data_IF_129013952348
#
_entry.id   IF_129013952348
#
_cell.length_a   1.000
_cell.length_b   1.000
_cell.length_c   1.000
_cell.angle_alpha   90.00
_cell.angle_beta   90.00
_cell.angle_gamma   90.00
#
_symmetry.space_group_name_H-M   'P 1'
#
loop_
_entity.id
_entity.type
_entity.pdbx_description
1 polymer ?
#
# COMPACT_ATOMS: atom_id res chain seq x y z
N UNK A 1 5.53 -19.24 7.42
CA UNK A 1 6.71 -18.92 7.68
C UNK A 1 7.18 -17.42 7.80
N UNK A 2 8.04 -17.09 8.65
CA UNK A 2 8.68 -15.83 8.72
C UNK A 2 8.96 -15.14 7.96
N UNK A 3 8.79 -13.78 7.50
CA UNK A 3 9.24 -13.13 6.99
C UNK A 3 10.64 -12.91 6.73
N UNK A 4 11.49 -13.06 5.50
CA UNK A 4 12.97 -12.47 5.63
C UNK A 4 13.02 -11.20 5.03
N UNK A 5 14.04 -10.36 5.99
CA UNK A 5 13.86 -8.84 6.08
C UNK A 5 15.35 -8.75 6.09
N UNK A 6 16.10 -7.52 5.28
CA UNK A 6 17.59 -7.15 5.38
C UNK A 6 17.78 -6.74 6.83
N UNK A 7 18.89 -7.60 7.27
CA UNK A 7 19.85 -7.64 8.17
C UNK A 7 19.88 -5.61 8.89
N UNK A 8 19.58 -5.96 10.17
CA UNK A 8 19.80 -4.63 11.13
C UNK A 8 18.45 -3.36 10.24
N UNK A 9 16.80 -3.46 9.74
CA UNK A 9 15.84 -2.90 9.80
C UNK A 9 15.80 -2.85 10.84
N UNK A 10 15.06 -1.74 11.00
CA UNK A 10 15.09 -0.81 12.56
C UNK A 10 13.50 -1.51 12.53
N UNK A 11 12.83 -1.42 11.60
CA UNK A 11 11.29 -3.04 11.80
C UNK A 11 11.60 -3.79 12.37
N UNK A 12 12.67 -4.70 12.50
CA UNK A 12 13.13 -6.06 12.91
C UNK A 12 13.00 -5.66 14.37
N UNK A 13 13.22 -4.96 15.35
CA UNK A 13 13.48 -4.85 16.51
C UNK A 13 11.88 -4.41 17.38
N UNK A 14 10.99 -3.23 16.67
CA UNK A 14 9.16 -3.22 16.72
C UNK A 14 8.90 -4.36 16.44
N UNK A 15 9.07 -5.10 15.67
CA UNK A 15 8.37 -6.06 15.42
C UNK A 15 8.26 -7.45 16.47
N UNK A 16 9.68 -7.56 16.90
CA UNK A 16 10.20 -8.37 17.82
C UNK A 16 9.34 -8.39 19.47
N UNK A 17 9.13 -6.99 19.67
CA UNK A 17 8.54 -6.19 20.78
C UNK A 17 7.01 -6.43 20.25
N UNK A 18 6.27 -6.34 19.07
CA UNK A 18 5.27 -7.16 18.82
C UNK A 18 4.68 -8.54 18.99
N UNK A 19 5.90 -9.54 19.36
CA UNK A 19 5.45 -11.03 19.03
C UNK A 19 5.67 -11.46 17.73
N UNK A 20 5.61 -10.32 16.92
CA UNK A 20 5.64 -11.09 15.20
C UNK A 20 6.95 -11.99 14.69
N UNK A 21 6.95 -12.82 14.13
CA UNK A 21 8.33 -13.15 14.01
C UNK A 21 8.31 -13.24 12.79
N UNK A 22 9.75 -12.64 12.67
CA UNK A 22 10.48 -12.27 11.26
C UNK A 22 11.86 -12.89 11.53
N UNK A 23 12.52 -13.68 10.40
CA UNK A 23 13.65 -13.28 10.47
C UNK A 23 14.99 -12.77 9.60
N UNK A 24 15.74 -12.79 9.80
CA UNK A 24 17.02 -12.48 9.07
C UNK A 24 18.23 -13.02 7.87
N UNK A 25 18.77 -12.77 7.24
CA UNK A 25 18.78 -13.15 5.86
C UNK A 25 19.97 -14.11 6.26
N UNK A 26 20.54 -14.60 7.53
CA UNK A 26 21.54 -15.55 7.93
C UNK A 26 20.58 -16.90 8.60
N UNK A 27 19.39 -16.67 9.00
CA UNK A 27 18.42 -17.47 9.47
C UNK A 27 18.09 -18.61 8.13
N UNK A 28 17.49 -17.25 7.41
CA UNK A 28 16.75 -17.63 5.90
C UNK A 28 17.70 -18.49 5.04
N UNK A 29 19.10 -18.29 4.89
CA UNK A 29 19.73 -19.12 3.77
C UNK A 29 19.57 -20.82 4.04
N UNK A 30 19.02 -20.80 5.68
CA UNK A 30 19.52 -22.55 5.71
C UNK A 30 18.23 -23.43 5.54
N UNK A 31 16.95 -22.45 4.91
CA UNK A 31 16.01 -23.25 4.69
C UNK A 31 15.39 -23.75 2.48
N UNK A 32 15.33 -24.63 2.41
CA UNK A 32 15.34 -25.34 1.35
C UNK A 32 14.09 -24.63 0.34
N UNK A 33 13.23 -23.82 0.77
CA UNK A 33 12.33 -23.43 0.17
C UNK A 33 12.80 -22.15 -0.48
N UNK A 34 12.23 -21.60 -1.59
CA UNK A 34 11.98 -20.38 -2.30
C UNK A 34 11.14 -19.73 -1.94
N UNK A 35 11.48 -18.36 -1.10
CA UNK A 35 10.62 -17.43 -0.52
C UNK A 35 10.09 -16.77 -1.86
N UNK A 36 8.84 -16.10 -1.41
CA UNK A 36 8.49 -15.09 -2.44
C UNK A 36 9.08 -13.68 -1.76
N UNK A 37 9.22 -12.89 -3.47
CA UNK A 37 10.30 -11.93 -3.54
C UNK A 37 9.22 -11.11 -3.66
N UNK A 38 8.94 -9.67 -2.84
CA UNK A 38 7.93 -8.73 -2.45
C UNK A 38 8.99 -7.79 -2.66
N UNK A 39 8.70 -6.89 -3.61
CA UNK A 39 9.35 -5.45 -3.35
C UNK A 39 8.23 -4.38 -3.42
N UNK A 40 8.53 -3.47 -2.42
CA UNK A 40 7.72 -2.01 -2.16
C UNK A 40 8.58 -0.75 -2.65
N UNK A 41 7.61 0.19 -3.23
CA UNK A 41 8.03 1.37 -3.49
C UNK A 41 7.44 1.81 -2.74
N UNK A 42 8.39 2.62 -2.14
CA UNK A 42 7.96 3.37 -0.92
C UNK A 42 8.81 5.07 -1.23
N UNK A 43 6.96 5.79 -1.43
CA UNK A 43 6.83 6.80 -1.72
C UNK A 43 6.86 8.26 -0.93
N UNK A 44 6.04 7.36 0.67
CA UNK A 44 5.45 8.34 2.02
C UNK A 44 6.70 8.60 2.36
N UNK A 45 6.86 10.11 2.83
CA UNK A 45 7.73 10.70 3.54
C UNK A 45 8.19 10.43 4.54
N UNK A 46 7.83 9.29 5.56
CA UNK A 46 8.16 8.88 6.67
C UNK A 46 7.84 7.61 6.51
N UNK A 47 9.31 7.05 5.91
CA UNK A 47 9.62 5.48 5.54
C UNK A 47 9.34 4.65 6.14
N UNK A 48 10.55 4.78 7.29
CA UNK A 48 10.76 4.34 8.35
C UNK A 48 9.51 3.64 9.16
N UNK A 49 8.47 4.57 9.28
CA UNK A 49 7.07 4.34 9.81
C UNK A 49 6.41 3.21 8.52
N UNK A 50 6.20 3.73 7.33
CA UNK A 50 5.58 2.94 6.29
C UNK A 50 5.93 1.76 6.08
N UNK A 51 7.33 1.28 6.21
CA UNK A 51 7.63 0.12 6.28
C UNK A 51 7.49 -0.83 7.03
N UNK A 52 7.60 -0.40 8.54
CA UNK A 52 7.00 -0.91 9.59
C UNK A 52 6.01 -1.52 9.28
N UNK A 53 4.84 -0.91 9.05
CA UNK A 53 3.54 -0.60 8.89
C UNK A 53 3.35 -1.80 7.80
N UNK A 54 4.17 -1.52 6.81
CA UNK A 54 3.36 -2.76 5.39
C UNK A 54 4.22 -4.31 6.10
N UNK A 55 5.64 -4.06 6.69
CA UNK A 55 5.94 -5.33 7.22
C UNK A 55 5.09 -6.40 8.15
N UNK A 56 4.65 -5.52 9.26
CA UNK A 56 3.50 -6.00 9.79
C UNK A 56 2.25 -6.62 9.21
N UNK A 57 1.98 -5.75 7.96
CA UNK A 57 1.11 -6.78 7.87
C UNK A 57 1.20 -7.75 6.73
N UNK A 58 2.51 -7.38 5.90
CA UNK A 58 3.08 -8.68 5.25
C UNK A 58 3.55 -10.14 6.02
N UNK A 59 3.75 -9.81 7.56
CA UNK A 59 4.25 -10.83 8.64
C UNK A 59 3.08 -11.93 8.98
N UNK A 60 1.93 -11.46 8.15
CA UNK A 60 0.66 -12.26 9.06
C UNK A 60 0.22 -13.39 7.45
N UNK A 61 1.09 -13.94 7.67
CA UNK A 61 0.86 -15.00 6.56
C UNK A 61 2.25 -16.47 6.69
N UNK A 62 1.99 -17.79 6.52
CA UNK A 62 2.78 -19.12 6.85
C UNK A 62 3.56 -18.68 5.71
N UNK A 63 3.73 -17.97 4.42
CA UNK A 63 4.71 -17.84 3.20
C UNK A 63 6.15 -17.32 3.95
N UNK A 64 7.10 -17.66 3.19
CA UNK A 64 8.47 -17.23 3.70
C UNK A 64 8.30 -15.78 2.27
N UNK A 65 8.60 -15.18 2.74
CA UNK A 65 8.92 -13.63 1.84
C UNK A 65 10.02 -12.63 2.39
N UNK A 66 10.73 -12.17 1.18
CA UNK A 66 11.65 -11.32 0.65
C UNK A 66 11.85 -10.78 0.36
N UNK A 67 11.34 -9.12 1.16
CA UNK A 67 11.14 -7.69 1.02
C UNK A 67 12.35 -7.10 0.71
N UNK A 68 12.22 -6.18 -0.32
CA UNK A 68 13.12 -5.40 -0.86
C UNK A 68 12.48 -4.07 -0.87
N UNK A 69 12.75 -3.05 -0.81
CA UNK A 69 12.71 -1.75 -0.67
C UNK A 69 13.51 -0.90 -1.89
N UNK A 70 12.29 0.02 -2.94
CA UNK A 70 12.88 0.49 -4.26
C UNK A 70 12.81 1.99 -3.89
N UNK A 71 13.32 2.48 -4.09
CA UNK A 71 13.52 4.20 -4.30
C UNK A 71 13.36 4.76 -5.61
N UNK A 72 13.09 5.97 -5.81
CA UNK A 72 13.02 6.96 -6.81
C UNK A 72 14.79 7.44 -7.17
N UNK A 73 15.20 7.16 -8.19
CA UNK A 73 16.28 7.94 -8.16
C UNK A 73 16.27 9.68 -8.64
N UNK A 74 14.88 10.32 -8.98
CA UNK A 74 14.58 11.48 -9.26
C UNK A 74 14.41 12.27 -8.17
N UNK A 75 13.92 11.47 -6.70
CA UNK A 75 13.53 12.07 -5.76
C UNK A 75 14.11 11.55 -4.60
N UNK A 76 14.94 12.79 -3.85
CA UNK A 76 15.57 12.86 -2.51
C UNK A 76 14.42 12.76 -1.31
N UNK A 77 14.81 11.60 -0.70
CA UNK A 77 14.01 11.43 0.88
C UNK A 77 14.46 12.92 1.73
N UNK A 78 13.23 13.62 2.29
CA UNK A 78 13.93 14.65 3.08
C UNK A 78 13.93 14.26 4.31
N UNK A 79 12.81 13.36 4.83
CA UNK A 79 12.47 12.87 6.15
C UNK A 79 13.19 11.57 6.87
N UNK A 80 14.07 11.06 5.66
CA UNK A 80 14.33 9.75 6.13
C UNK A 80 15.78 10.20 6.14
N UNK A 81 16.79 9.18 7.19
CA UNK A 81 18.31 9.56 7.39
C UNK A 81 18.82 8.24 6.06
N UNK A 82 19.98 9.65 5.40
CA UNK A 82 20.49 9.13 4.42
C UNK A 82 20.94 7.65 4.09
N UNK A 83 22.07 7.09 5.35
CA UNK A 83 22.07 5.85 5.71
C UNK A 83 21.05 5.17 5.91
N UNK A 84 20.16 5.25 6.17
CA UNK A 84 18.88 4.43 6.27
C UNK A 84 18.94 4.18 4.84
N UNK A 85 18.39 5.07 3.74
CA UNK A 85 18.50 4.75 2.86
C UNK A 85 19.31 4.50 1.69
N UNK A 86 20.85 4.59 2.36
CA UNK A 86 21.57 3.75 1.40
C UNK A 86 21.95 2.63 1.99
N UNK A 87 21.59 1.87 3.52
CA UNK A 87 21.71 0.95 3.44
C UNK A 87 20.81 -0.48 3.50
N UNK A 88 19.07 -0.16 3.08
CA UNK A 88 18.18 -0.85 2.69
C UNK A 88 16.83 -0.27 1.46
N UNK A 89 17.80 0.69 0.81
CA UNK A 89 16.68 0.73 -0.38
C UNK A 89 18.03 1.18 -1.72
N UNK A 90 16.79 -0.07 -2.84
CA UNK A 90 17.75 0.20 -3.91
C UNK A 90 16.91 0.68 -4.87
N UNK A 91 17.80 1.43 -6.04
CA UNK A 91 17.34 2.45 -7.08
C UNK A 91 16.16 1.03 -8.03
N UNK A 92 15.74 2.20 -8.95
CA UNK A 92 14.95 1.35 -10.31
C UNK A 92 16.02 0.72 -11.04
N UNK A 93 17.25 1.25 -11.25
CA UNK A 93 18.20 0.67 -12.41
C UNK A 93 18.89 -0.56 -11.86
N UNK A 94 19.06 -0.24 -10.37
CA UNK A 94 19.67 -1.58 -10.00
C UNK A 94 18.73 -3.16 -9.89
N UNK A 95 17.20 -2.62 -9.99
CA UNK A 95 16.61 -3.80 -10.11
C UNK A 95 15.83 -4.35 -11.39
N UNK A 96 15.78 -3.62 -11.99
CA UNK A 96 15.18 -3.30 -13.80
C UNK A 96 15.04 -4.79 -14.04
N UNK A 97 16.76 -5.57 -13.92
CA UNK A 97 16.72 -6.78 -14.56
C UNK A 97 16.07 -7.73 -13.54
N UNK A 98 15.51 -7.04 -12.75
CA UNK A 98 14.81 -8.52 -11.46
C UNK A 98 13.40 -8.62 -11.99
N UNK A 99 12.92 -9.97 -11.26
CA UNK A 99 11.32 -10.15 -11.34
C UNK A 99 10.68 -10.74 -9.92
N UNK A 100 9.59 -9.75 -9.61
CA UNK A 100 8.77 -10.43 -8.14
C UNK A 100 7.27 -11.17 -8.43
N UNK A 101 7.65 -11.47 -6.99
CA UNK A 101 6.12 -12.31 -6.97
C UNK A 101 5.06 -11.15 -6.87
N UNK A 102 5.36 -10.36 -6.12
CA UNK A 102 4.46 -9.01 -5.59
C UNK A 102 4.88 -7.94 -5.38
N UNK A 103 4.11 -6.76 -5.63
CA UNK A 103 5.03 -5.45 -5.76
C UNK A 103 3.41 -4.81 -4.84
N UNK A 104 4.24 -3.74 -4.18
CA UNK A 104 3.57 -2.92 -3.33
C UNK A 104 4.18 -1.24 -3.70
N UNK A 105 3.27 -0.53 -4.03
CA UNK A 105 3.80 1.26 -4.82
C UNK A 105 2.91 1.79 -3.50
N UNK A 106 3.67 2.64 -2.86
CA UNK A 106 3.02 3.38 -1.20
C UNK A 106 2.53 4.59 -2.24
N UNK A 107 1.45 4.98 -1.19
CA UNK A 107 0.53 6.96 -1.53
C UNK A 107 1.76 7.76 -1.13
N UNK A 108 1.41 9.21 -1.71
CA UNK A 108 2.65 10.30 -2.22
C UNK A 108 1.77 11.23 -1.76
N UNK A 109 2.53 12.49 -0.97
CA UNK A 109 1.79 13.62 -0.86
C UNK A 109 1.66 14.69 -1.70
N UNK A 110 1.54 14.35 -3.13
CA UNK A 110 1.41 15.16 -3.92
C UNK A 110 0.11 14.99 -5.15
N UNK A 111 -0.96 14.81 -3.90
CA UNK A 111 -2.23 13.91 -4.95
C UNK A 111 -2.73 15.82 -5.39
N UNK A 112 -2.19 16.57 -4.71
CA UNK A 112 -2.83 18.28 -4.78
C UNK A 112 -2.41 18.68 -6.65
N UNK A 113 -1.10 18.18 -7.16
CA UNK A 113 -0.41 18.05 -7.85
C UNK A 113 -1.21 17.55 -9.56
N UNK A 114 -1.43 18.07 -10.78
CA UNK A 114 -1.53 17.45 -11.71
C UNK A 114 -0.42 16.43 -11.87
N UNK A 115 -1.05 14.81 -12.38
CA UNK A 115 0.11 13.89 -12.63
C UNK A 115 1.50 13.92 -13.19
N UNK A 116 1.46 14.62 -14.04
CA UNK A 116 2.29 15.43 -15.10
C UNK A 116 3.66 16.23 -14.59
N UNK A 117 3.15 16.70 -13.57
CA UNK A 117 3.73 18.17 -12.92
C UNK A 117 4.59 17.72 -11.91
N UNK A 118 4.59 16.12 -11.42
CA UNK A 118 5.02 15.66 -10.29
C UNK A 118 6.47 15.51 -11.09
N UNK A 119 7.43 15.70 -10.13
CA UNK A 119 8.84 15.69 -10.70
C UNK A 119 9.75 14.74 -11.18
N UNK A 120 8.41 13.59 -10.40
CA UNK A 120 9.51 12.14 -10.44
C UNK A 120 8.15 11.19 -11.59
N UNK A 121 7.44 12.30 -12.00
CA UNK A 121 6.23 11.02 -13.12
C UNK A 121 6.75 10.31 -13.91
N UNK A 122 7.84 10.71 -14.82
CA UNK A 122 8.74 9.57 -16.02
C UNK A 122 8.95 8.86 -15.54
N UNK A 123 9.36 8.50 -13.88
CA UNK A 123 10.67 7.49 -13.77
C UNK A 123 9.56 6.42 -13.02
N UNK A 124 8.62 7.36 -12.30
CA UNK A 124 7.09 6.05 -11.70
C UNK A 124 6.25 5.73 -12.66
N UNK A 125 5.99 6.69 -14.28
CA UNK A 125 5.76 5.92 -15.11
C UNK A 125 6.34 4.69 -15.70
N UNK A 126 7.54 4.59 -15.85
CA UNK A 126 8.51 3.76 -16.34
C UNK A 126 8.68 2.33 -15.49
N UNK A 127 8.12 2.68 -14.04
CA UNK A 127 8.12 1.60 -13.15
C UNK A 127 6.88 0.68 -13.11
N UNK A 128 5.56 1.86 -13.40
CA UNK A 128 4.31 1.48 -13.51
C UNK A 128 4.23 0.50 -14.98
N UNK A 129 4.86 0.63 -16.04
CA UNK A 129 5.33 -0.16 -17.02
C UNK A 129 6.14 -1.14 -17.01
N UNK A 130 6.87 -1.36 -16.40
CA UNK A 130 8.15 -2.04 -16.29
C UNK A 130 7.26 -3.58 -14.74
N UNK A 131 6.57 -2.98 -14.00
CA UNK A 131 6.17 -3.84 -13.20
C UNK A 131 4.95 -5.01 -13.56
N UNK A 132 4.35 -4.48 -14.59
CA UNK A 132 3.13 -4.92 -16.05
C UNK A 132 3.84 -6.50 -16.54
N UNK A 133 5.33 -6.53 -16.71
CA UNK A 133 5.97 -7.65 -17.36
C UNK A 133 6.77 -8.01 -16.04
N UNK A 134 7.35 -7.47 -15.16
CA UNK A 134 8.06 -8.24 -14.59
C UNK A 134 7.68 -8.87 -13.00
N UNK A 135 6.41 -8.38 -12.69
CA UNK A 135 5.57 -8.46 -11.27
C UNK A 135 4.14 -9.08 -11.62
N UNK A 136 4.05 -10.31 -10.86
CA UNK A 136 2.79 -11.20 -10.71
C UNK A 136 1.56 -10.28 -10.49
N UNK A 137 1.78 -9.72 -9.24
CA UNK A 137 0.55 -8.87 -8.67
C UNK A 137 1.22 -8.00 -8.27
N UNK A 138 0.54 -6.28 -8.50
CA UNK A 138 0.80 -4.81 -7.72
C UNK A 138 0.10 -4.66 -7.54
N UNK A 139 -0.09 -3.93 -6.10
CA UNK A 139 -0.88 -3.42 -5.39
C UNK A 139 -0.33 -2.00 -5.26
N UNK A 140 -1.07 -1.20 -6.10
CA UNK A 140 -1.39 0.21 -5.73
C UNK A 140 -1.91 1.19 -4.43
N UNK A 141 -1.82 1.58 -3.72
CA UNK A 141 -2.12 2.38 -2.56
C UNK A 141 -2.17 4.27 -2.46
N UNK A 142 -3.15 4.25 -2.21
CA UNK A 142 -3.74 5.97 -2.03
C UNK A 142 -3.23 6.46 -3.75
N UNK A 143 -2.48 7.78 -3.44
CA UNK A 143 -2.00 8.27 -4.88
C UNK A 143 -1.61 7.66 -5.76
N UNK A 144 -0.64 6.92 -5.23
CA UNK A 144 -0.27 5.62 -6.46
C UNK A 144 -1.56 5.20 -7.25
N UNK A 145 -2.70 4.64 -6.45
CA UNK A 145 -3.96 3.70 -7.19
C UNK A 145 -4.60 4.68 -8.12
N UNK A 146 -4.57 6.25 -8.07
CA UNK A 146 -4.68 7.52 -8.19
C UNK A 146 -4.10 7.32 -9.69
N UNK A 147 -2.70 7.52 -9.56
CA UNK A 147 -1.53 7.54 -10.86
C UNK A 147 -1.99 6.73 -11.68
N UNK A 148 -1.75 4.79 -11.05
CA UNK A 148 -1.22 3.98 -12.11
C UNK A 148 -3.28 4.19 -12.77
N UNK A 149 -4.16 4.02 -11.74
CA UNK A 149 -5.13 4.10 -13.25
C UNK A 149 -5.33 5.21 -14.21
N UNK A 150 -4.85 6.66 -13.78
CA UNK A 150 -4.77 7.49 -14.97
C UNK A 150 -3.59 6.88 -15.97
N UNK A 151 -2.62 6.40 -15.33
CA UNK A 151 -1.26 6.25 -16.98
C UNK A 151 -1.88 5.24 -17.55
N UNK A 152 -2.19 3.76 -17.02
CA UNK A 152 -2.76 3.14 -17.71
C UNK A 152 -4.59 2.88 -18.30
N UNK A 153 -4.85 3.46 -17.42
CA UNK A 153 -6.33 3.62 -18.13
C UNK A 153 -7.06 4.59 -17.83
N UNK A 154 -6.64 5.64 -18.34
CA UNK A 154 -6.92 7.22 -18.53
C UNK A 154 -8.07 7.51 -17.78
N UNK A 155 -8.00 6.97 -16.41
CA UNK A 155 -8.64 7.64 -15.18
C UNK A 155 -8.54 9.00 -14.36
N UNK A 156 -9.48 9.77 -14.62
CA UNK A 156 -8.70 11.09 -13.72
C UNK A 156 -9.10 10.72 -12.43
N UNK A 157 -8.42 12.24 -11.82
CA UNK A 157 -8.94 12.59 -10.22
C UNK A 157 -9.59 13.32 -10.43
N UNK A 158 -10.27 13.73 -9.58
CA UNK A 158 -11.18 15.24 -9.03
C UNK A 158 -11.01 15.22 -7.98
N UNK A 159 -10.65 16.91 -7.80
CA UNK A 159 -10.74 17.59 -6.13
C UNK A 159 -11.67 17.06 -5.46
N UNK A 160 -11.47 16.85 -4.12
CA UNK A 160 -12.78 17.34 -3.16
C UNK A 160 -12.62 18.56 -2.67
N UNK A 161 -14.20 19.14 -2.05
CA UNK A 161 -14.10 20.25 -1.64
C UNK A 161 -13.48 20.70 -0.30
N UNK A 162 -13.21 18.83 0.39
CA UNK A 162 -12.39 18.99 1.73
C UNK A 162 -12.26 17.48 1.91
N UNK A 163 -11.45 17.61 2.37
CA UNK A 163 -9.63 16.79 2.96
C UNK A 163 -10.92 15.47 3.21
N UNK A 164 -10.75 14.34 2.67
CA UNK A 164 -11.47 13.05 2.91
C UNK A 164 -10.54 12.63 4.01
N UNK A 165 -11.05 12.66 5.46
CA UNK A 165 -10.00 11.87 6.59
C UNK A 165 -10.90 11.54 7.76
N UNK A 166 -10.26 10.23 7.92
CA UNK A 166 -11.16 9.45 9.08
C UNK A 166 -11.03 7.93 8.89
N UNK A 167 -11.92 7.54 8.92
CA UNK A 167 -12.19 5.84 9.42
C UNK A 167 -13.65 6.02 8.40
N UNK A 168 -13.62 5.20 7.43
CA UNK A 168 -14.89 5.22 6.72
C UNK A 168 -15.24 3.66 6.04
N UNK A 169 -16.78 3.17 7.04
CA UNK A 169 -17.30 2.25 6.23
C UNK A 169 -17.23 1.92 4.26
N UNK A 170 -17.05 0.64 4.51
CA UNK A 170 -16.57 0.34 3.00
C UNK A 170 -17.28 -1.07 2.30
N UNK A 171 -17.79 -1.15 1.81
CA UNK A 171 -19.04 -2.56 0.92
C UNK A 171 -18.22 -3.15 -0.43
N UNK A 172 -17.90 -4.23 0.11
CA UNK A 172 -17.09 -5.16 -0.83
C UNK A 172 -18.47 -5.22 -2.33
N UNK A 173 -18.56 -5.13 -3.44
CA UNK A 173 -19.48 -5.76 -5.11
C UNK A 173 -20.02 -6.83 -5.28
N UNK A 174 -18.52 -7.96 -4.77
CA UNK A 174 -18.52 -9.08 -5.07
C UNK A 174 -17.64 -10.05 -3.85
N UNK A 175 -18.45 -10.34 -3.02
CA UNK A 175 -17.94 -10.76 -1.44
C UNK A 175 -17.34 -12.56 -2.24
N UNK A 176 -17.74 -12.91 -3.19
CA UNK A 176 -16.91 -14.63 -3.98
C UNK A 176 -15.88 -13.93 -4.27
N UNK A 177 -14.99 -12.66 -4.81
CA UNK A 177 -13.37 -13.00 -4.99
C UNK A 177 -13.22 -13.69 -4.10
N UNK A 178 -11.43 -13.87 -4.04
CA UNK A 178 -10.65 -14.44 -2.61
C UNK A 178 -10.01 -13.26 -2.24
N UNK A 179 -9.74 -12.09 -3.04
CA UNK A 179 -9.52 -10.88 -1.72
C UNK A 179 -10.27 -10.52 -0.52
N UNK A 180 -11.39 -10.96 -0.63
CA UNK A 180 -12.21 -10.45 0.08
C UNK A 180 -12.94 -11.93 1.35
N UNK A 181 -12.05 -12.90 0.73
CA UNK A 181 -12.49 -14.13 1.64
C UNK A 181 -11.96 -13.56 3.36
N UNK A 182 -13.06 -14.30 4.11
CA UNK A 182 -12.90 -13.88 5.68
C UNK A 182 -13.49 -12.41 6.11
N UNK A 183 -14.01 -11.59 4.55
CA UNK A 183 -14.45 -10.41 5.42
C UNK A 183 -15.65 -10.14 5.55
N UNK A 184 -16.35 -9.51 6.45
CA UNK A 184 -17.40 -9.03 6.84
C UNK A 184 -18.13 -8.23 5.46
N UNK A 185 -19.81 -7.86 5.61
CA UNK A 185 -20.65 -7.47 4.56
C UNK A 185 -20.11 -5.94 4.68
N UNK A 186 -19.25 -5.17 5.71
CA UNK A 186 -18.87 -3.89 5.80
C UNK A 186 -17.35 -4.15 6.42
N UNK A 187 -17.00 -3.58 5.62
CA UNK A 187 -15.40 -3.38 6.81
C UNK A 187 -14.68 -1.63 6.53
N UNK A 188 -14.02 -1.51 8.07
CA UNK A 188 -13.81 0.25 7.85
C UNK A 188 -12.62 0.06 7.05
N UNK A 189 -12.24 1.45 6.46
CA UNK A 189 -10.92 1.64 5.92
C UNK A 189 -10.49 3.05 6.51
N UNK A 190 -9.09 3.55 6.62
CA UNK A 190 -8.70 4.50 7.05
C UNK A 190 -8.69 5.11 5.78
N UNK A 191 -8.80 6.77 5.81
CA UNK A 191 -8.36 7.65 4.30
C UNK A 191 -8.09 9.11 4.29
N UNK A 192 -7.12 9.55 4.08
CA UNK A 192 -6.51 10.92 4.26
C UNK A 192 -6.19 11.15 2.74
N UNK A 193 -6.75 11.88 2.27
CA UNK A 193 -6.98 12.15 0.55
C UNK A 193 -7.92 14.10 0.12
N UNK A 194 -7.06 14.38 -0.44
CA UNK A 194 -7.83 15.62 -1.31
C UNK A 194 -7.81 15.50 -2.25
N UNK A 195 -8.46 14.01 -3.35
CA UNK A 195 -8.51 13.73 -4.71
C UNK A 195 -9.85 12.42 -4.21
N UNK A 196 -10.22 12.25 -5.39
CA UNK A 196 -11.19 10.95 -5.75
C UNK A 196 -11.53 10.72 -7.31
N UNK A 197 -11.79 9.58 -7.22
CA UNK A 197 -12.11 8.57 -8.48
C UNK A 197 -13.42 8.60 -8.61
N UNK A 198 -14.41 8.83 -9.66
CA UNK A 198 -15.36 8.58 -10.38
C UNK A 198 -15.69 7.89 -10.44
N UNK A 199 -17.01 7.01 -9.74
CA UNK A 199 -17.69 5.66 -10.23
C UNK A 199 -17.64 5.19 -11.49
N UNK A 200 -18.28 6.61 -12.18
CA UNK A 200 -18.65 6.57 -13.75
C UNK A 200 -17.35 6.57 -14.64
N UNK A 201 -16.30 6.78 -14.04
CA UNK A 201 -15.23 6.50 -14.91
C UNK A 201 -14.67 4.97 -15.27
N UNK A 202 -14.99 4.34 -13.51
CA UNK A 202 -14.55 3.24 -13.54
C UNK A 202 -15.51 2.11 -14.35
N UNK A 203 -16.54 2.39 -14.22
CA UNK A 203 -17.39 1.31 -14.94
C UNK A 203 -17.15 1.71 -16.42
N UNK A 204 -17.12 2.75 -16.63
CA UNK A 204 -17.10 3.26 -18.28
C UNK A 204 -15.87 2.43 -18.96
N UNK A 205 -14.97 2.12 -18.17
CA UNK A 205 -13.95 0.95 -18.78
C UNK A 205 -13.71 -0.30 -18.55
N UNK A 206 -13.90 -1.43 -19.58
CA UNK A 206 -14.20 -2.74 -19.62
C UNK A 206 -12.94 -3.55 -19.16
N UNK A 207 -11.99 -3.04 -18.70
CA UNK A 207 -10.66 -3.62 -18.30
C UNK A 207 -10.84 -3.35 -16.88
N UNK A 208 -11.44 -2.87 -15.97
CA UNK A 208 -11.56 -2.05 -14.49
C UNK A 208 -12.72 -3.11 -14.10
N UNK A 209 -12.66 -3.89 -13.35
CA UNK A 209 -13.61 -4.10 -12.17
C UNK A 209 -13.14 -3.08 -10.60
N UNK A 210 -14.75 -2.75 -10.38
CA UNK A 210 -14.93 -1.61 -9.02
C UNK A 210 -14.89 -2.90 -8.24
N UNK A 211 -14.38 -3.07 -6.78
CA UNK A 211 -14.25 -4.46 -5.87
C UNK A 211 -15.40 -4.07 -4.78
N UNK A 212 -14.97 -2.78 -4.30
CA UNK A 212 -15.25 -2.08 -3.35
C UNK A 212 -15.81 -0.77 -3.21
N UNK A 213 -16.84 -0.32 -2.89
CA UNK A 213 -16.95 1.13 -2.44
C UNK A 213 -17.62 1.78 -1.11
N UNK A 214 -17.66 2.64 -1.26
CA UNK A 214 -18.58 3.73 0.13
C UNK A 214 -19.10 4.17 -0.39
N UNK A 215 -20.22 4.72 1.02
CA UNK A 215 -21.36 5.33 0.02
C UNK A 215 -21.13 7.06 0.88
N UNK A 216 -19.68 6.72 1.51
CA UNK A 216 -19.20 7.97 2.43
C UNK A 216 -17.94 8.55 1.71
N UNK A 217 -17.32 7.61 1.05
CA UNK A 217 -15.64 7.86 0.06
C UNK A 217 -16.13 7.64 -1.37
N UNK A 218 -16.53 6.89 -1.79
CA UNK A 218 -17.05 6.85 -3.47
C UNK A 218 -15.87 5.13 -3.30
N UNK A 219 -15.27 5.12 -4.52
CA UNK A 219 -14.59 4.06 -5.06
C UNK A 219 -13.24 4.19 -4.48
N UNK A 220 -13.48 2.84 -3.88
CA UNK A 220 -12.27 2.62 -2.57
C UNK A 220 -11.48 1.60 -3.28
N UNK A 221 -12.08 0.39 -4.03
CA UNK A 221 -10.78 -0.77 -4.58
C UNK A 221 -11.34 -1.14 -5.74
N UNK A 222 -10.44 -1.15 -6.98
CA UNK A 222 -10.21 -1.26 -8.02
C UNK A 222 -9.68 -2.63 -8.63
N UNK A 223 -9.80 -3.71 -9.21
CA UNK A 223 -8.94 -4.24 -9.60
C UNK A 223 -8.57 -4.41 -11.47
N UNK A 224 -7.66 -4.79 -11.84
CA UNK A 224 -7.25 -5.11 -13.07
C UNK A 224 -6.53 -6.27 -13.29
N UNK A 225 -6.93 -6.92 -14.77
CA UNK A 225 -6.07 -7.92 -15.53
C UNK A 225 -6.02 -9.23 -14.66
N UNK A 226 -7.55 -9.38 -14.10
CA UNK A 226 -7.62 -10.90 -13.33
C UNK A 226 -6.73 -10.85 -11.70
N UNK A 227 -7.00 -9.20 -11.41
CA UNK A 227 -5.83 -9.70 -10.05
C UNK A 227 -4.29 -9.65 -10.02
N UNK A 228 -4.35 -9.07 -11.05
CA UNK A 228 -2.75 -8.68 -11.29
C UNK A 228 -2.22 -6.88 -10.73
N UNK A 229 -3.56 -6.48 -11.04
CA UNK A 229 -3.27 -4.53 -10.54
C UNK A 229 -4.82 -4.91 -9.57
N UNK A 230 -3.98 -4.19 -8.33
CA UNK A 230 -5.22 -3.82 -6.94
C UNK A 230 -4.65 -2.08 -7.05
N UNK A 231 -6.02 -1.37 -7.20
CA UNK A 231 -5.85 0.10 -7.12
C UNK A 231 -6.95 0.45 -5.55
N UNK A 232 -6.24 0.71 -4.66
CA UNK A 232 -6.81 1.01 -3.41
C UNK A 232 -6.56 2.93 -2.79
N UNK A 233 -7.82 3.30 -2.95
CA UNK A 233 -7.58 4.54 -2.39
C UNK A 233 -7.35 4.86 -0.77
N UNK A 234 -7.69 4.15 -0.02
CA UNK A 234 -7.71 4.00 1.35
C UNK A 234 -6.33 3.54 1.83
N UNK A 235 -6.12 3.32 3.18
CA UNK A 235 -5.04 3.24 3.50
C UNK A 235 -5.02 2.06 4.56
N UNK A 236 -5.62 0.48 4.55
CA UNK A 236 -5.78 -0.43 5.32
C UNK A 236 -4.09 -0.60 6.01
N UNK A 237 -2.74 -0.39 5.75
CA UNK A 237 -1.56 -0.32 6.20
C UNK A 237 -0.93 0.80 7.50
N UNK A 238 -2.63 1.83 7.57
CA UNK A 238 -2.17 2.81 8.84
C UNK A 238 -1.88 2.21 10.06
N UNK A 239 -0.95 2.33 10.67
CA UNK A 239 -0.89 2.07 12.33
C UNK A 239 -2.09 3.20 12.85
N UNK A 240 -2.36 2.73 14.09
CA UNK A 240 -3.41 3.13 15.24
C UNK A 240 -3.30 4.81 15.12
N UNK A 241 -2.11 4.99 15.30
CA UNK A 241 -1.96 6.32 15.81
C UNK A 241 -1.57 7.21 14.44
N UNK A 242 -1.53 6.73 13.42
CA UNK A 242 -1.38 7.46 12.19
C UNK A 242 -1.95 8.87 11.98
N UNK A 243 -2.83 8.41 11.50
CA UNK A 243 -3.76 9.70 11.57
C UNK A 243 -4.10 10.85 12.69
N UNK A 244 -4.07 10.50 13.75
CA UNK A 244 -3.80 11.17 15.48
C UNK A 244 -2.50 12.17 14.86
N UNK A 245 -0.94 11.38 14.54
CA UNK A 245 0.09 12.06 14.26
C UNK A 245 -0.75 13.41 13.22
N UNK A 246 -0.66 13.05 12.02
CA UNK A 246 -1.45 13.57 10.59
C UNK A 246 -2.40 14.90 10.87
N UNK A 247 -3.26 14.76 11.65
CA UNK A 247 -4.57 15.67 12.81
C UNK A 247 -3.94 16.46 13.40
N UNK A 248 -2.72 16.21 14.13
CA UNK A 248 -1.80 17.40 15.32
C UNK A 248 -0.64 17.78 14.97
N UNK A 249 -0.12 17.73 13.35
CA UNK A 249 0.66 18.34 12.41
C UNK A 249 -0.05 19.22 11.97
N UNK A 250 -1.22 18.80 11.32
CA UNK A 250 -1.81 20.09 10.42
C UNK A 250 -2.74 21.09 11.46
N UNK A 251 -2.83 20.78 12.38
CA UNK A 251 -3.46 21.58 13.30
C UNK A 251 -2.35 22.62 13.93
N UNK A 252 -1.16 22.32 14.05
CA UNK A 252 -0.16 22.96 14.40
C UNK A 252 0.27 24.15 13.47
N UNK A 253 -0.37 23.88 12.18
CA UNK A 253 -0.08 24.62 11.37
C UNK A 253 -1.21 25.52 10.81
N UNK A 254 -2.55 25.20 11.13
CA UNK A 254 -3.72 25.61 10.73
C UNK A 254 -4.95 25.15 11.82
N UNK A 255 -5.89 26.53 12.12
CA UNK A 255 -6.78 26.51 13.14
C UNK A 255 -8.35 25.48 12.62
N UNK A 256 -8.42 25.30 11.25
CA UNK A 256 -9.52 25.08 10.74
C UNK A 256 -9.39 23.42 10.21
N UNK A 257 -8.50 22.65 10.89
CA UNK A 257 -8.55 21.14 10.55
C UNK A 257 -9.27 20.59 10.97
N UNK A 258 -10.56 19.75 10.55
CA UNK A 258 -11.36 19.00 11.03
C UNK A 258 -10.81 17.81 11.65
N UNK A 259 -11.62 17.27 12.86
CA UNK A 259 -11.01 16.10 13.42
C UNK A 259 -11.98 14.88 12.33
N UNK A 260 -10.38 14.02 12.43
CA UNK A 260 -10.22 12.28 11.59
C UNK A 260 -11.72 11.82 11.97
N UNK A 261 -13.11 11.83 11.09
CA UNK A 261 -14.03 11.19 11.27
C UNK A 261 -14.40 9.66 11.81
N UNK A 262 -14.98 8.98 12.65
CA UNK A 262 -15.11 8.10 13.23
C UNK A 262 -14.05 7.46 14.08
N UNK A 263 -12.84 8.24 14.14
CA UNK A 263 -11.23 7.62 14.88
C UNK A 263 -11.44 8.12 16.12
N UNK A 264 -11.83 9.01 16.88
CA UNK A 264 -11.41 9.11 18.31
C UNK A 264 -12.84 8.39 18.93
N UNK A 265 -12.85 8.21 20.27
CA UNK A 265 -13.61 7.84 21.22
C UNK A 265 -14.40 8.98 21.46
N UNK A 266 -15.69 9.14 20.93
CA UNK A 266 -16.74 10.24 21.51
C UNK A 266 -16.23 11.64 20.99
N UNK A 267 -15.51 11.49 19.85
CA UNK A 267 -15.04 12.43 19.07
C UNK A 267 -14.19 13.45 19.53
N UNK A 268 -13.62 12.69 20.56
CA UNK A 268 -12.52 13.66 21.75
C UNK A 268 -11.13 13.22 20.99
N UNK A 269 -10.09 14.31 20.85
CA UNK A 269 -8.76 13.98 20.24
C UNK A 269 -7.66 13.50 21.90
N UNK A 270 -8.42 14.05 22.75
CA UNK A 270 -8.00 13.24 23.89
C UNK A 270 -7.91 12.03 24.44
N UNK A 271 -8.53 11.59 24.03
CA UNK A 271 -9.21 10.09 23.93
C UNK A 271 -7.92 9.24 22.97
N UNK A 272 -8.37 7.99 23.30
CA UNK A 272 -7.24 6.91 22.19
C UNK A 272 -8.16 6.68 21.05
N UNK A 273 -7.33 6.42 19.99
CA UNK A 273 -8.08 5.73 18.52
C UNK A 273 -8.93 4.90 18.56
N UNK A 274 -10.16 4.44 18.27
CA UNK A 274 -10.57 3.48 18.07
C UNK A 274 -10.17 2.60 16.09
N UNK A 275 -9.41 1.46 17.08
CA UNK A 275 -8.96 1.05 15.81
C UNK A 275 -9.93 -0.31 14.92
N UNK A 276 -10.84 0.27 14.21
CA UNK A 276 -11.76 -0.49 13.71
C UNK A 276 -11.26 -1.38 12.31
N UNK A 277 -10.11 -1.28 11.60
CA UNK A 277 -9.68 -1.79 9.85
C UNK A 277 -8.52 -3.07 10.66
N UNK A 278 -8.15 -3.15 11.79
CA UNK A 278 -7.07 -3.90 11.57
C UNK A 278 -7.15 -5.35 11.15
N UNK A 279 -8.45 -5.83 11.18
CA UNK A 279 -8.72 -7.48 10.96
C UNK A 279 -9.21 -7.56 9.46
N UNK A 280 -8.95 -6.78 9.13
CA UNK A 280 -9.60 -7.10 7.50
C UNK A 280 -8.30 -5.93 6.50
N UNK A 281 -7.67 -5.47 7.21
CA UNK A 281 -5.97 -5.12 6.73
C UNK A 281 -5.40 -6.56 6.73
N UNK A 282 -5.14 -7.10 7.86
CA UNK A 282 -4.70 -8.62 7.78
C UNK A 282 -5.43 -9.45 6.76
N UNK A 283 -6.57 -9.98 6.78
CA UNK A 283 -7.18 -10.43 5.44
C UNK A 283 -6.91 -10.13 4.22
N UNK A 284 -6.99 -8.62 3.83
CA UNK A 284 -6.66 -8.10 2.45
C UNK A 284 -5.01 -8.34 2.37
N UNK A 285 -3.89 -8.03 2.80
CA UNK A 285 -2.59 -8.71 2.80
C UNK A 285 -2.31 -10.17 2.80
N UNK A 286 -3.15 -10.23 3.59
CA UNK A 286 -3.11 -12.23 3.58
C UNK A 286 -3.91 -12.46 2.39
N UNK A 287 -4.73 -12.30 1.93
CA UNK A 287 -5.64 -13.21 0.95
C UNK A 287 -5.09 -12.27 -0.30
N UNK A 288 -4.66 -11.33 -0.68
CA UNK A 288 -3.57 -10.89 -1.94
C UNK A 288 -2.28 -11.72 -2.00
N UNK A 289 -1.45 -11.50 -0.59
CA UNK A 289 -0.28 -12.71 -0.35
C UNK A 289 -0.43 -14.26 -1.14
N UNK A 290 -1.42 -14.93 -0.69
CA UNK A 290 -1.96 -16.03 -1.19
C UNK A 290 -2.83 -16.06 -1.92
N UNK A 291 -3.69 -15.51 -2.78
CA UNK A 291 -4.38 -16.05 -4.09
C UNK A 291 -4.07 -15.28 -5.55
N UNK A 292 -3.24 -14.28 -5.11
CA UNK A 292 -2.77 -13.26 -6.34
C UNK A 292 -1.66 -13.55 -6.31
N UNK A 293 -0.27 -13.71 -5.58
CA UNK A 293 0.74 -13.50 -5.39
C UNK A 293 1.47 -15.05 -5.62
N UNK A 294 0.65 -15.73 -4.59
CA UNK A 294 1.62 -17.07 -4.55
C UNK A 294 0.72 -18.33 -5.82
N UNK A 295 -0.56 -18.26 -5.47
CA UNK A 295 -1.08 -19.10 -6.54
C UNK A 295 -0.67 -18.81 -8.11
N UNK A 296 -0.70 -17.16 -8.34
CA UNK A 296 -0.58 -16.94 -9.91
C UNK A 296 1.02 -16.64 -10.08
N UNK A 297 1.64 -16.90 -9.07
CA UNK A 297 3.64 -16.60 -9.48
C UNK A 297 3.46 -17.86 -10.27
N UNK A 298 4.46 -18.12 -11.41
CA UNK A 298 5.16 -19.52 -12.08
C UNK A 298 6.13 -19.65 -10.85
N UNK A 299 6.35 -20.81 -11.11
CA UNK A 299 7.47 -21.85 -10.04
C UNK A 299 8.78 -20.94 -10.43
N UNK A 300 9.34 -20.75 -11.41
CA UNK A 300 10.07 -20.47 -12.22
C UNK A 300 9.97 -18.64 -12.48
N UNK A 301 10.65 -17.81 -11.05
CA UNK A 301 10.39 -16.72 -11.18
C UNK A 301 10.41 -16.20 -12.76
N UNK A 302 11.18 -16.73 -13.38
CA UNK A 302 12.11 -16.00 -14.30
C UNK A 302 10.85 -16.23 -15.84
N UNK A 303 9.92 -16.69 -14.93
CA UNK A 303 8.51 -17.28 -16.48
C UNK A 303 7.66 -16.24 -16.14
N UNK A 304 7.49 -14.99 -15.53
CA UNK A 304 6.32 -13.98 -15.38
C UNK A 304 6.42 -13.01 -16.31
N UNK A 305 5.35 -13.36 -17.28
CA UNK A 305 5.18 -12.25 -18.02
C UNK A 305 4.13 -11.21 -17.64
#
# INVERSE_FOLDING_TARGET
MPLRLPDRLPAIELLKKENIFVMDNSRATTQDIRPLKIVILNLMPLKITTETDLIRLLSNTPLQLEVSFMKLRSHTSKNTPIEHMMMFYRDFEEMRNEKFDGMIITGAPVEQLEFEQVTYWDEITDIFTWARTHVTSTMYICWAAQAGLFYHYGIPKYPLEKKMFGIFPQIPLDTSLPIFRGFDDVFMMPHCRHTELHREDILANPDLTMIAESPDCGVSMVMARDGREFFITGHLEYAPNTLDTEYRRDRGIRDDVELPKNYYRDDNPDNPPVVSWRAHANLLYSNWINYYVYQETPYNINDIK
#
